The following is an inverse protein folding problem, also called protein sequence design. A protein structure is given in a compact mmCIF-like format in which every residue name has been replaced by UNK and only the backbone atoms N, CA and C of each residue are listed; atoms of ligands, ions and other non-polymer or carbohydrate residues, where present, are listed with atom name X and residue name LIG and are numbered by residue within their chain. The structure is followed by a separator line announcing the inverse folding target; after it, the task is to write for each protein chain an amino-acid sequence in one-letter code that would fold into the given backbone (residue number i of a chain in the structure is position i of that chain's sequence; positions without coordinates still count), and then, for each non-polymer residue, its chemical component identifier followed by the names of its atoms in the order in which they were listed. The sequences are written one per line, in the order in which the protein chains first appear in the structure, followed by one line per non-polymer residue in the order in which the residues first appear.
data_IF_630152777634
#
_entry.id   IF_630152777634
#
_cell.length_a   1.000
_cell.length_b   1.000
_cell.length_c   1.000
_cell.angle_alpha   90.00
_cell.angle_beta   90.00
_cell.angle_gamma   90.00
#
_symmetry.space_group_name_H-M   'P 1'
#
loop_
_entity.id
_entity.type
_entity.pdbx_description
1 polymer ?
#
# COMPACT_ATOMS: atom_id res chain seq x y z
N UNK A 1 -45.55 50.81 -34.37
CA UNK A 1 -43.87 50.59 -34.34
C UNK A 1 -43.22 49.59 -33.67
N UNK A 2 -43.42 47.97 -33.91
CA UNK A 2 -42.48 47.32 -34.18
C UNK A 2 -41.14 47.31 -33.47
N UNK A 3 -41.31 45.94 -32.63
CA UNK A 3 -40.51 44.60 -32.58
C UNK A 3 -39.26 45.42 -31.29
N UNK A 4 -38.99 44.77 -30.99
CA UNK A 4 -38.36 43.18 -30.84
C UNK A 4 -38.18 42.18 -29.42
N UNK A 5 -38.52 41.13 -29.05
CA UNK A 5 -37.94 39.71 -29.39
C UNK A 5 -36.96 39.37 -28.15
N UNK A 6 -36.99 38.12 -27.22
CA UNK A 6 -35.81 37.90 -26.40
C UNK A 6 -34.85 37.29 -27.15
N UNK A 7 -33.76 37.84 -26.52
CA UNK A 7 -32.46 37.04 -26.91
C UNK A 7 -31.94 35.57 -26.07
N UNK A 8 -32.29 34.61 -26.68
CA UNK A 8 -31.89 33.20 -26.02
C UNK A 8 -30.79 32.97 -26.01
N UNK A 9 -29.94 32.59 -25.08
CA UNK A 9 -28.94 31.02 -25.22
C UNK A 9 -27.45 31.18 -24.55
N UNK A 10 -27.40 30.44 -24.06
CA UNK A 10 -26.05 29.58 -23.58
C UNK A 10 -25.26 30.38 -22.33
N UNK A 11 -24.98 29.66 -21.08
CA UNK A 11 -23.49 28.99 -20.96
C UNK A 11 -24.33 28.59 -19.81
N UNK A 12 -24.99 27.61 -19.06
CA UNK A 12 -24.22 25.79 -18.87
C UNK A 12 -22.57 25.65 -18.55
N UNK A 13 -22.62 24.93 -17.78
CA UNK A 13 -21.26 24.49 -17.01
C UNK A 13 -20.05 25.34 -17.38
N UNK A 14 -20.04 25.31 -16.15
CA UNK A 14 -18.00 25.79 -15.97
C UNK A 14 -17.53 25.04 -14.55
N UNK A 15 -17.39 23.68 -14.35
CA UNK A 15 -16.38 23.19 -12.94
C UNK A 15 -16.84 22.95 -12.07
N UNK A 16 -17.68 22.03 -11.80
CA UNK A 16 -17.23 21.36 -10.96
C UNK A 16 -15.95 20.79 -11.24
N UNK A 17 -15.32 21.46 -10.32
CA UNK A 17 -13.50 20.64 -10.41
C UNK A 17 -13.56 19.44 -8.88
N UNK A 18 -13.96 18.65 -10.22
CA UNK A 18 -13.14 17.56 -9.47
C UNK A 18 -11.97 17.55 -8.50
N UNK A 19 -11.95 18.03 -7.57
CA UNK A 19 -10.41 17.91 -6.46
C UNK A 19 -10.35 16.50 -5.99
N UNK A 20 -10.42 15.07 -6.94
CA UNK A 20 -9.80 14.11 -7.17
C UNK A 20 -8.52 14.26 -6.52
N UNK A 21 -8.11 14.62 -5.49
CA UNK A 21 -6.70 14.09 -5.00
C UNK A 21 -6.71 13.40 -3.39
N UNK A 22 -7.51 12.60 -3.19
CA UNK A 22 -7.69 11.50 -1.92
C UNK A 22 -6.00 11.20 -1.92
N UNK A 23 -5.22 11.08 -2.32
CA UNK A 23 -3.80 11.04 -1.95
C UNK A 23 -3.22 11.16 -1.06
N UNK A 24 -2.72 10.07 0.13
CA UNK A 24 -2.26 10.78 1.15
C UNK A 24 -1.12 11.95 0.99
N UNK A 25 -0.64 12.83 2.13
CA UNK A 25 -0.44 14.21 1.96
C UNK A 25 0.89 14.12 1.53
N UNK A 26 2.04 14.79 0.68
CA UNK A 26 3.15 14.62 0.59
C UNK A 26 3.89 14.69 1.94
N UNK A 27 5.22 13.42 1.71
CA UNK A 27 5.96 13.47 2.82
C UNK A 27 6.97 13.64 2.98
N UNK A 28 8.41 14.51 3.62
CA UNK A 28 9.19 14.72 3.02
C UNK A 28 10.23 13.60 3.36
N UNK A 29 11.10 13.02 2.38
CA UNK A 29 11.47 11.88 2.28
C UNK A 29 12.56 10.89 3.73
N UNK A 30 13.05 12.09 4.20
CA UNK A 30 13.57 11.87 5.29
C UNK A 30 12.67 11.11 6.53
N UNK A 31 11.04 11.74 6.60
CA UNK A 31 10.37 11.80 7.43
C UNK A 31 9.96 9.96 7.18
N UNK A 32 9.62 9.76 5.66
CA UNK A 32 9.37 8.36 5.41
C UNK A 32 10.57 7.14 5.46
N UNK A 33 11.32 7.82 5.40
CA UNK A 33 12.47 6.76 6.02
C UNK A 33 13.05 6.20 7.08
N UNK A 34 12.70 7.18 7.75
CA UNK A 34 12.74 7.26 9.49
C UNK A 34 11.33 6.32 10.24
N UNK A 35 10.05 6.29 9.47
CA UNK A 35 8.97 5.87 9.57
C UNK A 35 9.40 4.29 9.10
N UNK A 36 9.42 4.14 7.93
CA UNK A 36 9.79 2.84 7.60
C UNK A 36 10.93 1.82 8.32
N UNK A 37 12.13 2.73 8.88
CA UNK A 37 12.91 2.50 9.29
C UNK A 37 12.84 1.64 10.72
N UNK A 38 11.75 2.22 11.53
CA UNK A 38 11.21 2.11 12.94
C UNK A 38 10.18 0.40 12.74
N UNK A 39 9.68 0.46 11.25
CA UNK A 39 8.97 -0.81 11.08
C UNK A 39 9.86 -2.44 10.23
N UNK A 40 11.36 -1.40 11.00
CA UNK A 40 11.97 -2.70 10.79
C UNK A 40 13.26 -2.81 9.17
N UNK A 41 12.59 -1.82 8.27
CA UNK A 41 12.89 -1.83 6.75
C UNK A 41 14.95 -1.04 7.42
N UNK A 42 15.37 -1.72 6.56
CA UNK A 42 16.67 -1.39 6.53
C UNK A 42 17.22 -0.46 5.22
N UNK A 43 18.21 0.16 4.98
CA UNK A 43 18.65 1.01 3.97
C UNK A 43 19.40 0.02 3.07
N UNK A 44 19.41 -0.27 2.09
CA UNK A 44 20.28 -0.61 1.12
C UNK A 44 21.36 -0.03 0.25
N UNK A 45 20.80 1.37 0.08
CA UNK A 45 21.80 2.13 -0.70
C UNK A 45 20.89 3.56 -1.18
N UNK A 46 21.56 4.80 -1.54
CA UNK A 46 21.10 5.77 -2.07
C UNK A 46 21.52 5.64 -3.55
N UNK A 47 20.83 6.35 -4.44
CA UNK A 47 21.37 6.62 -5.79
C UNK A 47 21.57 7.89 -6.24
N UNK A 48 22.38 8.40 -7.11
CA UNK A 48 22.57 9.73 -7.17
C UNK A 48 21.91 10.77 -7.74
N UNK A 49 20.71 10.13 -7.96
CA UNK A 49 19.37 10.84 -8.00
C UNK A 49 18.50 11.36 -6.31
N UNK A 50 19.09 10.87 -5.56
CA UNK A 50 18.68 10.90 -4.10
C UNK A 50 17.36 9.78 -4.18
N UNK A 51 17.64 8.29 -4.96
CA UNK A 51 16.54 7.50 -4.81
C UNK A 51 17.09 6.94 -3.08
N UNK A 52 15.92 6.29 -2.18
CA UNK A 52 16.39 5.99 -0.92
C UNK A 52 16.01 4.52 -1.44
N UNK A 53 16.83 3.15 -1.09
CA UNK A 53 16.40 1.57 -1.47
C UNK A 53 16.37 1.06 -0.07
N UNK A 54 15.46 0.68 0.08
CA UNK A 54 14.77 0.10 1.73
C UNK A 54 14.61 -1.79 1.52
N UNK A 55 14.98 -2.35 2.35
CA UNK A 55 14.30 -3.67 2.56
C UNK A 55 14.02 -4.25 3.59
N UNK A 56 13.15 -4.84 3.43
CA UNK A 56 12.48 -5.40 4.95
C UNK A 56 12.45 -7.45 4.56
N UNK A 57 12.68 -8.07 5.48
CA UNK A 57 12.49 -9.54 5.35
C UNK A 57 12.38 -10.04 7.04
N UNK A 58 11.24 -10.64 6.92
CA UNK A 58 11.37 -11.53 8.33
C UNK A 58 9.78 -11.25 8.58
N UNK A 59 8.81 -11.84 10.04
CA UNK A 59 7.86 -11.64 10.44
C UNK A 59 7.38 -10.55 9.72
N UNK A 60 5.28 -10.73 9.39
CA UNK A 60 4.86 -9.61 9.06
C UNK A 60 4.77 -8.19 10.04
N UNK A 61 4.19 -7.25 9.97
CA UNK A 61 4.74 -6.16 10.58
C UNK A 61 3.41 -4.97 10.06
N UNK A 62 3.32 -4.03 11.06
CA UNK A 62 2.57 -3.07 10.58
C UNK A 62 2.81 -2.17 9.35
N UNK A 63 3.27 -2.36 8.69
CA UNK A 63 4.11 -2.04 7.54
C UNK A 63 3.15 -2.72 6.16
N UNK A 64 2.51 -3.64 6.74
CA UNK A 64 1.10 -4.32 6.09
C UNK A 64 -0.18 -4.08 7.14
N UNK A 65 -1.67 -4.04 6.40
CA UNK A 65 -2.66 -4.49 6.74
C UNK A 65 -3.03 -5.49 6.25
N UNK A 66 -4.15 -6.38 6.47
CA UNK A 66 -4.97 -7.03 6.01
C UNK A 66 -6.10 -7.46 6.46
N UNK A 67 -7.08 -8.05 6.09
CA UNK A 67 -8.43 -8.12 6.04
C UNK A 67 -8.89 -9.85 6.05
N UNK A 68 -10.39 -9.94 6.45
CA UNK A 68 -10.66 -11.81 6.47
C UNK A 68 -12.04 -11.36 5.44
N UNK A 69 -12.18 -11.49 4.30
CA UNK A 69 -13.68 -11.28 3.67
C UNK A 69 -14.05 -9.47 3.60
N UNK A 70 -14.99 -9.31 2.74
CA UNK A 70 -15.47 -8.33 2.33
C UNK A 70 -16.28 -7.41 3.49
N UNK A 71 -15.68 -6.39 3.23
CA UNK A 71 -16.32 -5.52 5.07
C UNK A 71 -15.40 -5.64 6.17
N UNK A 72 -14.34 -6.21 6.04
CA UNK A 72 -14.00 -6.59 7.32
C UNK A 72 -12.85 -4.87 7.33
N UNK A 73 -12.55 -4.75 8.58
CA UNK A 73 -11.12 -3.77 8.89
C UNK A 73 -9.78 -3.88 8.65
N UNK A 74 -8.89 -3.64 7.64
CA UNK A 74 -7.70 -3.72 7.73
C UNK A 74 -7.34 -3.74 9.21
N UNK A 75 -6.62 -4.27 9.70
CA UNK A 75 -5.45 -4.54 10.49
C UNK A 75 -4.25 -5.32 10.75
N UNK A 76 -3.13 -5.32 11.06
CA UNK A 76 -1.94 -6.00 11.19
C UNK A 76 -2.26 -6.98 11.53
N UNK A 77 -2.23 -8.31 10.79
CA UNK A 77 -2.03 -9.60 11.21
C UNK A 77 -1.20 -9.94 12.50
N UNK A 78 -1.07 -10.96 13.59
CA UNK A 78 -0.63 -11.87 14.00
C UNK A 78 0.31 -12.58 13.08
N UNK A 79 1.86 -12.54 13.15
CA UNK A 79 2.64 -13.30 12.54
C UNK A 79 2.75 -14.66 12.34
N UNK A 80 2.41 -15.56 13.78
CA UNK A 80 1.79 -16.57 13.91
C UNK A 80 0.23 -16.67 14.74
N UNK A 81 -0.05 -17.41 13.92
CA UNK A 81 -1.86 -17.60 14.52
C UNK A 81 -2.31 -19.30 14.42
N UNK A 82 -3.19 -19.93 15.19
CA UNK A 82 -3.17 -21.16 14.86
C UNK A 82 -5.15 -21.11 14.51
N UNK A 83 -5.37 -22.26 13.61
CA UNK A 83 -6.32 -22.36 12.70
C UNK A 83 -7.36 -23.32 13.91
N UNK A 84 -8.59 -23.41 13.48
CA UNK A 84 -9.35 -23.88 14.06
C UNK A 84 -9.47 -25.53 13.80
N UNK A 85 -8.89 -26.25 13.00
CA UNK A 85 -8.40 -27.37 12.32
C UNK A 85 -7.23 -27.96 13.42
N UNK A 86 -6.58 -26.91 13.84
CA UNK A 86 -5.03 -27.09 14.48
C UNK A 86 -3.65 -26.64 14.14
N UNK A 87 -4.02 -26.18 12.53
CA UNK A 87 -3.07 -25.71 11.35
C UNK A 87 -2.18 -24.73 11.78
N UNK A 88 -1.19 -24.53 12.16
CA UNK A 88 -0.25 -23.59 12.68
C UNK A 88 -0.01 -22.85 11.23
N UNK A 89 0.09 -21.44 11.53
CA UNK A 89 0.28 -20.41 10.74
C UNK A 89 1.16 -19.57 10.73
N UNK A 90 2.25 -19.45 9.74
CA UNK A 90 3.21 -18.01 10.01
C UNK A 90 3.48 -17.35 9.01
N UNK A 91 3.35 -16.55 8.92
CA UNK A 91 3.02 -14.82 7.80
C UNK A 91 4.55 -14.36 8.26
N UNK A 92 5.28 -13.66 6.83
CA UNK A 92 6.34 -13.41 6.49
C UNK A 92 5.60 -12.72 5.46
N UNK A 93 7.02 -11.04 5.54
CA UNK A 93 6.96 -10.23 4.88
C UNK A 93 8.32 -10.18 4.42
N UNK A 94 8.45 -10.29 3.10
CA UNK A 94 9.44 -9.68 2.02
C UNK A 94 9.05 -8.29 1.81
N UNK A 95 9.63 -7.22 1.67
CA UNK A 95 9.52 -6.07 0.94
C UNK A 95 10.74 -5.49 0.21
N UNK A 96 10.57 -4.70 -0.76
CA UNK A 96 11.62 -4.14 -1.28
C UNK A 96 10.74 -2.47 -1.89
N UNK A 97 11.37 -1.19 -1.60
CA UNK A 97 10.85 -0.19 -2.05
C UNK A 97 12.36 1.06 -2.16
N UNK A 98 11.71 1.41 -3.24
CA UNK A 98 12.79 2.48 -3.78
C UNK A 98 11.89 3.88 -3.48
N UNK A 99 12.42 4.44 -3.15
CA UNK A 99 11.69 6.13 -2.92
C UNK A 99 12.31 7.21 -3.43
N UNK A 100 11.89 7.67 -4.70
CA UNK A 100 12.55 8.57 -5.36
C UNK A 100 12.43 10.01 -5.15
N UNK A 101 12.71 10.92 -4.05
CA UNK A 101 11.91 12.49 -4.01
C UNK A 101 11.35 13.27 -5.04
N UNK A 102 10.56 13.88 -4.81
CA UNK A 102 10.36 15.33 -6.30
C UNK A 102 11.50 16.15 -5.52
N UNK A 103 11.39 16.98 -6.72
CA UNK A 103 12.26 18.19 -6.65
C UNK A 103 12.53 18.79 -5.52
N UNK A 104 11.59 19.00 -4.42
CA UNK A 104 10.87 19.36 -3.99
C UNK A 104 11.43 18.61 -1.95
N UNK A 105 11.89 17.90 -2.55
CA UNK A 105 12.38 16.47 -1.50
C UNK A 105 11.20 15.54 -1.40
N UNK A 106 9.81 15.70 -1.68
CA UNK A 106 8.75 15.56 -0.85
C UNK A 106 8.20 13.93 -1.70
N UNK A 107 8.16 13.13 -1.37
CA UNK A 107 7.60 11.78 -1.69
C UNK A 107 5.43 12.01 -1.59
N UNK A 108 5.25 12.29 -2.79
CA UNK A 108 3.52 11.75 -3.01
C UNK A 108 3.33 10.01 -3.03
N UNK A 109 2.28 10.00 -3.26
CA UNK A 109 1.99 8.63 -3.53
C UNK A 109 2.70 7.99 -5.22
N UNK A 110 2.74 8.73 -5.86
CA UNK A 110 3.87 8.46 -7.38
C UNK A 110 5.41 8.31 -7.17
N UNK A 111 5.68 8.68 -6.81
CA UNK A 111 7.41 8.82 -6.29
C UNK A 111 7.76 7.35 -5.06
N UNK A 112 6.97 6.42 -4.82
CA UNK A 112 7.02 5.30 -4.11
C UNK A 112 6.88 3.85 -5.59
N UNK A 113 7.90 3.40 -5.59
CA UNK A 113 7.95 2.13 -6.14
C UNK A 113 7.93 0.95 -5.09
N UNK A 114 8.13 -0.16 -5.05
CA UNK A 114 8.82 -1.22 -4.85
C UNK A 114 7.49 -2.35 -4.71
N UNK A 115 7.82 -3.52 -4.00
CA UNK A 115 7.03 -5.02 -4.08
C UNK A 115 6.92 -5.77 -2.56
N UNK A 116 6.01 -5.72 -2.17
CA UNK A 116 5.31 -6.70 -0.72
C UNK A 116 5.01 -7.23 -0.96
N UNK A 117 5.91 -8.95 -0.48
CA UNK A 117 5.07 -10.21 -0.56
C UNK A 117 5.27 -10.47 0.44
N UNK A 118 3.82 -11.07 0.79
CA UNK A 118 3.39 -11.80 2.19
C UNK A 118 2.97 -13.47 1.95
N UNK A 119 3.88 -13.89 2.95
CA UNK A 119 4.22 -15.35 2.58
C UNK A 119 3.20 -16.14 3.42
N UNK A 120 2.48 -17.28 3.67
CA UNK A 120 1.39 -17.48 4.67
C UNK A 120 2.23 -18.96 4.36
N UNK A 121 3.02 -19.68 5.41
CA UNK A 121 3.57 -20.84 5.56
C UNK A 121 2.46 -21.52 6.92
N UNK A 122 2.14 -22.28 6.17
CA UNK A 122 0.74 -23.26 6.78
C UNK A 122 1.49 -24.94 7.40
N UNK A 123 1.73 -25.07 8.59
CA UNK A 123 1.66 -26.90 9.11
C UNK A 123 1.00 -27.12 9.89
N UNK A 124 0.58 -28.14 9.17
CA UNK A 124 -0.52 -29.40 9.46
C UNK A 124 -0.02 -31.02 9.57
N UNK A 125 -0.03 -31.69 11.06
CA UNK A 125 0.06 -33.15 10.90
C UNK A 125 1.30 -33.45 9.61
N UNK A 126 2.94 -32.76 10.65
CA UNK A 126 3.64 -32.68 9.86
C UNK A 126 3.65 -32.12 8.11
N UNK A 127 2.86 -32.21 7.28
CA UNK A 127 3.02 -31.51 5.75
C UNK A 127 3.15 -29.72 6.27
N UNK A 128 3.35 -29.32 5.44
CA UNK A 128 3.76 -27.58 5.18
C UNK A 128 3.47 -27.27 3.74
N UNK A 129 2.86 -26.28 3.76
CA UNK A 129 1.97 -25.67 2.22
C UNK A 129 2.28 -24.26 2.63
N UNK A 130 2.92 -23.58 1.75
CA UNK A 130 3.07 -21.87 1.60
C UNK A 130 1.86 -21.39 0.64
N UNK A 131 1.57 -20.21 0.23
CA UNK A 131 0.86 -19.26 -0.09
C UNK A 131 1.26 -17.68 -0.39
N UNK A 132 1.43 -16.90 -1.34
CA UNK A 132 2.47 -15.64 -1.78
C UNK A 132 1.19 -14.98 -2.14
N UNK A 133 1.22 -13.89 -1.77
CA UNK A 133 0.55 -12.67 -2.76
C UNK A 133 1.80 -11.26 -2.48
N UNK A 134 1.59 -10.60 -3.75
CA UNK A 134 2.88 -9.82 -4.29
C UNK A 134 1.76 -8.43 -4.53
N UNK A 135 2.02 -7.05 -4.12
CA UNK A 135 1.49 -6.05 -4.62
C UNK A 135 2.44 -5.09 -4.45
N UNK A 136 2.37 -3.66 -5.23
CA UNK A 136 2.88 -2.46 -4.93
C UNK A 136 2.67 -1.67 -3.71
N UNK A 137 3.14 -0.30 -3.75
CA UNK A 137 3.10 0.16 -2.69
C UNK A 137 1.03 0.98 -3.81
N UNK A 138 0.19 1.62 -2.64
CA UNK A 138 -0.88 1.64 -2.85
C UNK A 138 -2.04 1.10 -3.51
N UNK A 139 -1.37 -0.71 -3.96
CA UNK A 139 -2.19 -1.96 -4.26
C UNK A 139 -2.24 -2.98 -2.94
N UNK A 140 -3.50 -3.77 -3.39
CA UNK A 140 -3.99 -5.04 -2.63
C UNK A 140 -3.64 -6.29 -3.18
N UNK A 141 -3.35 -7.31 -2.40
CA UNK A 141 -2.67 -8.48 -2.68
C UNK A 141 -3.58 -9.26 -2.36
N UNK A 142 -4.59 -10.67 -2.86
CA UNK A 142 -5.46 -11.40 -1.79
C UNK A 142 -5.23 -12.83 -2.57
N UNK A 143 -5.30 -13.63 -1.38
CA UNK A 143 -4.87 -14.93 -1.29
C UNK A 143 -6.35 -15.60 -1.12
N UNK A 144 -5.96 -17.50 -2.03
CA UNK A 144 -7.45 -17.87 -1.91
C UNK A 144 -8.17 -18.24 -0.90
N UNK A 145 -7.48 -17.85 0.44
CA UNK A 145 -8.40 -17.79 1.89
C UNK A 145 -9.43 -16.79 2.00
N UNK A 146 -9.09 -15.74 0.59
CA UNK A 146 -9.72 -14.46 0.83
C UNK A 146 -9.53 -13.53 1.89
N UNK A 147 -8.10 -13.47 2.34
CA UNK A 147 -7.71 -12.72 2.73
C UNK A 147 -7.17 -11.78 2.03
N UNK A 148 -7.58 -10.22 2.11
CA UNK A 148 -6.74 -9.19 1.65
C UNK A 148 -5.96 -8.27 2.20
N UNK A 149 -4.92 -8.15 1.35
CA UNK A 149 -3.52 -7.53 2.53
C UNK A 149 -3.28 -6.19 1.36
N UNK A 150 -2.76 -5.06 2.13
CA UNK A 150 -1.78 -3.62 1.12
C UNK A 150 -1.08 -3.05 2.00
N UNK A 151 0.05 -2.36 2.21
CA UNK A 151 0.50 -1.51 2.63
C UNK A 151 0.17 -0.36 3.54
N UNK A 152 0.46 0.26 4.47
CA UNK A 152 0.04 1.01 5.45
C UNK A 152 0.61 2.02 5.69
#
# INVERSE_FOLDING_TARGET
MTRRTPALLAAFLVLAACAETTGPAPVPIGAEVARLSALGFRAQGTTAEGTQVLRYAGPVTAAVACRSGTGATFHTPPAQRVRGDGARQRLELDAYLMLTPGPDGMLSARERDGLYVVTIATRLRGRTTTESIAFGPGESGSFRSGMTCRPT
#
